data_IF_254820219676
#
_entry.id   IF_254820219676
#
_cell.length_a   1.000
_cell.length_b   1.000
_cell.length_c   1.000
_cell.angle_alpha   90.00
_cell.angle_beta   90.00
_cell.angle_gamma   90.00
#
_symmetry.space_group_name_H-M   'P 1'
#
loop_
_entity.id
_entity.type
_entity.pdbx_description
1 polymer ?
#
# COMPACT_ATOMS: atom_id res chain seq x y z
N UNK A 1 -9.95 -28.59 6.32
CA UNK A 1 -8.73 -27.64 5.64
C UNK A 1 -9.82 -26.21 5.18
N UNK A 2 -9.50 -25.39 5.83
CA UNK A 2 -10.39 -24.07 5.16
C UNK A 2 -10.26 -23.87 3.68
N UNK A 3 -11.17 -23.51 3.15
CA UNK A 3 -11.09 -23.10 1.49
C UNK A 3 -11.27 -21.58 1.66
N UNK A 4 -9.81 -20.71 1.06
CA UNK A 4 -10.34 -19.45 1.26
C UNK A 4 -11.46 -18.79 0.35
N UNK A 5 -12.80 -18.30 1.39
CA UNK A 5 -13.87 -17.88 0.63
C UNK A 5 -12.88 -16.50 0.32
N UNK A 6 -12.88 -16.92 -1.59
CA UNK A 6 -12.82 -15.04 -2.45
C UNK A 6 -13.69 -14.59 -2.68
N UNK A 7 -14.75 -14.87 -1.84
CA UNK A 7 -16.26 -13.96 -1.98
C UNK A 7 -16.63 -12.71 -0.80
N UNK A 8 -15.71 -12.53 -0.11
CA UNK A 8 -15.67 -11.40 0.81
C UNK A 8 -15.56 -10.10 0.23
N UNK A 9 -16.42 -9.17 -0.17
CA UNK A 9 -16.80 -8.03 -0.50
C UNK A 9 -15.36 -7.23 -0.03
N UNK A 10 -14.89 -6.55 -0.78
CA UNK A 10 -13.93 -5.49 -0.62
C UNK A 10 -14.32 -3.96 -0.98
N UNK A 11 -14.61 -3.02 -0.19
CA UNK A 11 -14.69 -1.81 -0.31
C UNK A 11 -13.63 -1.07 -0.55
N UNK A 12 -13.71 0.06 -1.45
CA UNK A 12 -12.60 0.84 -2.52
C UNK A 12 -12.68 2.14 -2.06
N UNK A 13 -12.10 2.57 -1.51
CA UNK A 13 -12.16 4.40 -1.02
C UNK A 13 -10.87 5.00 -1.85
N UNK A 14 -10.87 5.50 -2.90
CA UNK A 14 -9.71 6.62 -3.59
C UNK A 14 -10.16 8.08 -2.68
N UNK A 15 -9.04 8.41 -2.13
CA UNK A 15 -9.41 9.78 -1.11
C UNK A 15 -8.29 11.03 -2.02
N UNK A 16 -7.78 10.96 -2.61
CA UNK A 16 -6.67 12.13 -3.39
C UNK A 16 -6.42 11.49 -4.97
N UNK A 17 -5.90 12.99 -5.43
CA UNK A 17 -5.43 12.61 -7.00
C UNK A 17 -3.90 12.90 -6.92
N UNK A 18 -3.18 12.07 -7.27
CA UNK A 18 -1.60 11.96 -7.48
C UNK A 18 -0.99 12.16 -8.60
N UNK A 19 -1.27 13.38 -9.48
CA UNK A 19 -0.72 13.44 -10.64
C UNK A 19 0.78 13.76 -10.78
N UNK A 20 1.78 13.37 -9.37
CA UNK A 20 3.02 13.44 -9.36
C UNK A 20 3.79 12.46 -8.87
N UNK A 21 2.92 11.57 -8.53
CA UNK A 21 3.20 10.10 -7.80
C UNK A 21 4.36 9.62 -8.42
N UNK A 22 5.37 8.89 -8.44
CA UNK A 22 6.24 8.13 -8.58
C UNK A 22 5.84 6.66 -8.57
N UNK A 23 6.13 6.08 -7.43
CA UNK A 23 5.24 4.78 -7.51
C UNK A 23 4.05 5.09 -6.46
N UNK A 24 2.58 3.75 -6.59
CA UNK A 24 1.98 3.31 -6.10
C UNK A 24 2.47 2.31 -4.60
N UNK A 25 2.49 2.66 -3.73
CA UNK A 25 2.63 2.06 -2.83
C UNK A 25 1.35 0.74 -1.82
N UNK A 26 1.68 -0.10 -2.15
CA UNK A 26 0.22 -0.77 -1.84
C UNK A 26 1.06 -1.79 -0.48
N UNK A 27 0.38 -1.41 0.65
CA UNK A 27 0.73 -1.88 2.22
C UNK A 27 -1.02 -2.88 2.89
N UNK A 28 -0.21 -4.16 2.44
CA UNK A 28 -1.75 -4.93 2.88
C UNK A 28 -1.44 -5.29 4.60
N UNK A 29 -2.64 -4.83 5.29
CA UNK A 29 -2.36 -4.81 7.26
C UNK A 29 -3.58 -5.82 7.45
N UNK A 30 -3.00 -6.23 8.52
CA UNK A 30 -4.12 -7.16 9.65
C UNK A 30 -3.67 -6.68 10.83
N UNK A 31 -4.46 -5.82 11.76
CA UNK A 31 -4.55 -5.84 13.23
C UNK A 31 -2.85 -5.21 13.50
N UNK A 32 -2.30 -4.48 12.94
CA UNK A 32 -0.85 -4.26 12.91
C UNK A 32 -0.80 -2.55 13.43
N UNK A 33 -1.92 -2.28 13.63
CA UNK A 33 -1.30 -0.89 13.99
C UNK A 33 -0.55 0.31 14.03
N UNK A 34 0.42 0.07 15.19
CA UNK A 34 1.60 0.34 15.38
C UNK A 34 2.55 0.19 15.05
N UNK A 35 2.99 -0.51 13.91
CA UNK A 35 3.67 -1.30 12.87
C UNK A 35 3.48 -0.28 11.50
N UNK A 36 1.96 -0.39 11.23
CA UNK A 36 1.46 0.61 9.58
C UNK A 36 1.82 1.93 9.82
N UNK A 37 1.93 2.72 11.21
CA UNK A 37 1.78 4.01 11.54
C UNK A 37 3.19 4.07 11.50
N UNK A 38 3.97 3.12 11.45
CA UNK A 38 6.02 3.37 11.55
C UNK A 38 6.02 3.47 9.92
N UNK A 39 5.42 2.39 9.97
CA UNK A 39 6.11 1.87 7.86
C UNK A 39 5.72 3.41 7.21
N UNK A 40 4.18 3.95 7.18
CA UNK A 40 4.16 4.87 6.30
C UNK A 40 4.85 6.54 6.71
N UNK A 41 5.24 6.41 7.80
CA UNK A 41 5.66 7.44 8.68
C UNK A 41 7.35 7.76 8.29
N UNK A 42 7.97 6.33 8.02
CA UNK A 42 8.99 6.15 7.24
C UNK A 42 9.16 6.46 5.38
N UNK A 43 8.34 6.28 5.11
CA UNK A 43 7.77 5.93 3.69
C UNK A 43 7.97 7.85 3.33
N UNK A 44 7.35 8.77 4.10
CA UNK A 44 6.71 9.79 4.22
C UNK A 44 8.05 10.57 4.83
N UNK A 45 9.13 10.24 5.64
CA UNK A 45 10.04 11.37 5.74
C UNK A 45 11.40 10.71 4.80
N UNK A 46 11.25 9.74 4.26
CA UNK A 46 12.58 9.12 3.71
C UNK A 46 12.77 8.91 2.17
N UNK A 47 11.59 9.46 1.64
CA UNK A 47 11.36 9.77 0.34
C UNK A 47 11.85 10.52 -0.14
N UNK A 48 12.23 10.50 -1.18
CA UNK A 48 12.52 11.76 -2.43
C UNK A 48 11.43 12.22 -3.38
N UNK A 49 10.56 11.61 -3.82
CA UNK A 49 9.65 11.89 -4.69
C UNK A 49 8.28 11.52 -4.11
N UNK A 50 7.45 12.17 -4.55
CA UNK A 50 6.08 11.84 -3.93
C UNK A 50 5.48 10.17 -4.43
N UNK A 51 4.71 9.81 -3.54
CA UNK A 51 4.19 8.66 -3.94
C UNK A 51 2.50 8.52 -3.60
N UNK A 52 2.19 7.84 -4.10
CA UNK A 52 0.43 7.27 -3.81
C UNK A 52 0.52 6.15 -2.75
N UNK A 53 0.37 6.36 -1.43
CA UNK A 53 -0.04 5.31 -0.75
C UNK A 53 -1.70 4.26 -0.59
N UNK A 54 -1.93 3.08 -0.54
CA UNK A 54 -2.61 2.20 -0.74
C UNK A 54 -2.80 1.68 0.64
N UNK A 55 -3.52 1.58 0.99
CA UNK A 55 -3.46 0.45 2.71
C UNK A 55 -4.87 -0.53 2.70
N UNK A 56 -4.32 -2.02 2.17
CA UNK A 56 -5.88 -3.03 2.23
C UNK A 56 -5.93 -3.13 3.80
N UNK A 57 -6.39 -3.08 4.44
CA UNK A 57 -7.48 -2.99 5.89
C UNK A 57 -8.16 -4.41 6.04
N UNK A 58 -7.60 -5.68 6.20
CA UNK A 58 -8.22 -6.59 7.17
C UNK A 58 -8.80 -6.43 8.24
N UNK A 59 -9.98 -6.46 8.77
CA UNK A 59 -10.38 -6.47 9.73
C UNK A 59 -10.53 -4.88 10.59
N UNK A 60 -9.24 -4.64 10.67
CA UNK A 60 -8.89 -3.27 11.30
C UNK A 60 -9.52 -3.01 12.47
N UNK A 61 -9.92 -4.53 13.70
CA UNK A 61 -10.51 -4.29 15.01
C UNK A 61 -9.65 -3.66 16.13
N UNK A 62 -8.50 -3.36 15.94
CA UNK A 62 -7.36 -2.89 16.76
C UNK A 62 -7.11 -1.27 16.13
N UNK A 63 -8.46 -0.72 15.69
CA UNK A 63 -8.08 1.06 15.65
C UNK A 63 -7.42 1.51 14.16
N UNK A 64 -6.99 0.29 13.69
CA UNK A 64 -6.32 0.53 12.20
C UNK A 64 -7.22 1.31 11.57
N UNK A 65 -8.22 0.33 10.76
CA UNK A 65 -9.49 1.43 10.24
C UNK A 65 -9.94 2.75 10.41
N UNK A 66 -9.86 3.05 11.68
CA UNK A 66 -10.19 4.34 12.09
C UNK A 66 -9.20 5.50 11.88
N UNK A 67 -7.78 4.80 12.25
CA UNK A 67 -6.70 5.72 12.03
C UNK A 67 -6.34 6.03 10.19
N UNK A 68 -7.14 4.67 9.36
CA UNK A 68 -6.89 4.76 8.18
C UNK A 68 -7.43 5.62 7.20
N UNK A 69 -8.90 6.08 8.02
CA UNK A 69 -9.75 6.87 7.80
C UNK A 69 -9.63 8.14 7.91
N UNK A 70 -9.14 8.21 8.95
CA UNK A 70 -8.29 9.45 9.38
C UNK A 70 -7.46 10.44 8.49
N UNK A 71 -6.43 9.83 7.53
CA UNK A 71 -5.63 9.99 6.83
C UNK A 71 -6.30 10.73 5.29
N UNK A 72 -6.23 12.07 4.93
CA UNK A 72 -6.98 12.34 4.01
C UNK A 72 -6.22 11.97 2.94
N UNK A 73 -5.32 11.49 2.82
CA UNK A 73 -4.00 11.80 1.50
C UNK A 73 -3.71 10.32 1.72
N UNK A 74 -4.53 9.03 2.14
CA UNK A 74 -3.93 7.69 1.81
C UNK A 74 -5.46 7.01 1.05
N UNK A 75 -5.29 6.37 -0.34
CA UNK A 75 -6.06 5.11 -0.25
C UNK A 75 -6.38 4.28 0.40
N UNK A 76 -7.37 3.72 0.19
CA UNK A 76 -7.49 2.56 1.23
C UNK A 76 -8.73 1.44 0.59
N UNK A 77 -8.35 0.34 0.65
CA UNK A 77 -9.38 -0.95 0.24
C UNK A 77 -10.15 -1.67 1.86
N UNK A 78 -10.85 -1.72 2.26
CA UNK A 78 -11.55 -2.43 3.50
C UNK A 78 -12.52 -3.77 3.69
N UNK A 79 -11.75 -4.94 4.00
CA UNK A 79 -12.32 -6.44 4.36
C UNK A 79 -13.27 -6.54 5.79
N UNK A 80 -13.99 -6.71 5.59
CA UNK A 80 -14.34 -7.40 7.26
C UNK A 80 -13.84 -8.28 7.78
N UNK A 81 -13.24 -9.43 6.71
CA UNK A 81 -12.59 -10.61 7.21
C UNK A 81 -11.07 -9.98 6.41
N UNK A 82 -10.36 -11.23 7.32
CA UNK A 82 -9.10 -11.52 6.69
C UNK A 82 -8.74 -12.25 5.22
N UNK A 83 -8.95 -11.33 3.84
CA UNK A 83 -8.93 -11.89 2.55
C UNK A 83 -7.11 -12.55 2.11
N UNK A 84 -6.52 -12.27 2.91
CA UNK A 84 -4.55 -12.40 2.72
C UNK A 84 -4.23 -11.64 1.93
N UNK A 85 -3.04 -11.79 1.86
CA UNK A 85 -2.11 -10.77 0.75
C UNK A 85 -2.74 -10.51 -0.91
N UNK A 86 -2.48 -11.82 -1.79
CA UNK A 86 -2.86 -12.13 -2.68
C UNK A 86 -4.12 -11.41 -3.64
N UNK A 87 -5.47 -11.84 -1.94
CA UNK A 87 -6.31 -11.08 -2.37
C UNK A 87 -6.92 -9.62 -2.67
N UNK A 88 -6.13 -9.46 -1.62
CA UNK A 88 -6.03 -7.47 -1.28
C UNK A 88 -5.13 -7.18 -2.39
N UNK A 89 -4.17 -7.42 -2.82
CA UNK A 89 -3.34 -6.92 -4.13
C UNK A 89 -3.30 -6.57 -4.86
N UNK A 90 -4.36 -7.68 -5.41
CA UNK A 90 -5.22 -7.70 -6.63
C UNK A 90 -6.38 -6.50 -6.82
N UNK A 91 -7.32 -6.59 -5.58
CA UNK A 91 -8.23 -6.12 -5.39
C UNK A 91 -7.69 -4.06 -5.30
N UNK A 92 -6.34 -3.93 -5.04
CA UNK A 92 -5.94 -2.46 -5.26
C UNK A 92 -5.49 -2.33 -6.30
N UNK A 93 -5.47 -3.32 -7.43
CA UNK A 93 -5.09 -2.64 -8.72
C UNK A 93 -6.56 -1.22 -9.44
N UNK A 94 -7.60 -1.51 -8.68
CA UNK A 94 -8.52 -0.61 -9.67
C UNK A 94 -7.95 1.00 -8.75
N UNK A 95 -6.85 1.02 -8.06
CA UNK A 95 -6.87 2.34 -7.04
C UNK A 95 -5.64 2.72 -7.49
N UNK A 96 -4.64 2.74 -8.71
CA UNK A 96 -3.14 2.44 -8.61
C UNK A 96 -3.80 3.93 -10.05
N UNK A 97 -2.45 4.84 -9.53
CA UNK A 97 -2.57 6.07 -10.54
C UNK A 97 -1.06 5.96 -10.97
N UNK A 98 -0.18 5.03 -10.84
CA UNK A 98 1.24 5.03 -11.50
C UNK A 98 1.20 3.56 -12.33
N UNK A 99 2.59 3.88 -13.22
CA UNK A 99 3.05 2.89 -13.80
C UNK A 99 3.35 1.77 -13.25
N UNK A 100 4.16 2.18 -12.29
CA UNK A 100 4.86 1.16 -11.38
C UNK A 100 4.30 0.80 -9.93
N UNK A 101 3.81 -0.20 -9.56
CA UNK A 101 3.56 -0.18 -8.31
C UNK A 101 4.68 -1.01 -6.86
N UNK A 102 4.54 -0.83 -6.29
CA UNK A 102 5.36 -1.30 -4.95
C UNK A 102 4.64 -2.27 -3.69
N UNK A 103 4.51 -3.51 -3.97
CA UNK A 103 3.94 -4.14 -2.17
C UNK A 103 5.10 -4.18 -1.16
N UNK A 104 4.50 -3.53 -0.15
CA UNK A 104 5.33 -3.34 0.88
C UNK A 104 4.33 -4.24 2.23
N UNK A 105 5.41 -4.30 3.03
CA UNK A 105 4.82 -4.94 3.93
C UNK A 105 4.82 -3.98 5.02
N UNK A 106 3.20 -4.18 6.02
CA UNK A 106 3.43 -3.22 6.96
C UNK A 106 4.01 -3.27 8.45
N UNK A 107 5.42 -3.29 8.47
CA UNK A 107 6.23 -3.60 8.99
C UNK A 107 7.61 -3.47 8.72
N UNK A 108 7.32 -2.98 7.56
CA UNK A 108 8.52 -2.59 6.96
C UNK A 108 8.98 -1.62 7.34
N UNK A 109 10.30 -0.89 7.28
CA UNK A 109 11.05 0.73 7.52
C UNK A 109 11.93 0.74 6.09
N UNK A 110 11.10 2.03 5.32
CA UNK A 110 11.68 2.86 4.11
C UNK A 110 12.76 3.60 4.33
N UNK A 111 14.02 3.20 4.02
CA UNK A 111 15.20 4.22 4.60
C UNK A 111 15.45 5.19 3.90
N UNK A 112 16.56 6.13 4.01
CA UNK A 112 16.68 7.74 3.05
C UNK A 112 16.90 7.31 2.31
N UNK A 113 16.42 7.57 1.23
CA UNK A 113 16.35 8.15 -0.52
C UNK A 113 16.04 6.54 -1.28
N UNK A 114 15.44 5.88 -0.40
CA UNK A 114 14.72 4.61 -1.12
C UNK A 114 14.66 4.34 -2.59
N UNK A 115 13.23 5.19 -2.65
CA UNK A 115 13.08 5.24 -3.74
C UNK A 115 13.47 6.35 -5.03
N UNK A 116 14.88 6.72 -4.59
CA UNK A 116 15.75 7.49 -5.66
C UNK A 116 16.90 6.39 -6.14
N UNK A 117 17.37 5.50 -5.32
CA UNK A 117 18.10 4.44 -5.57
C UNK A 117 17.09 3.46 -6.82
N UNK A 118 15.98 3.10 -6.19
CA UNK A 118 15.00 2.61 -6.73
C UNK A 118 14.76 2.82 -8.28
N UNK A 119 14.15 4.14 -8.10
CA UNK A 119 14.32 4.81 -9.49
C UNK A 119 15.50 4.58 -10.78
N UNK A 120 16.50 4.87 -9.97
CA UNK A 120 17.81 4.79 -10.54
C UNK A 120 18.20 3.88 -11.63
N UNK A 121 17.67 2.46 -10.57
CA UNK A 121 18.07 1.31 -10.96
C UNK A 121 16.85 0.39 -12.43
N UNK A 122 16.22 1.12 -11.97
CA UNK A 122 14.59 0.92 -12.89
C UNK A 122 15.17 1.28 -14.18
N UNK A 123 15.61 2.57 -14.31
CA UNK A 123 16.28 3.29 -15.15
C UNK A 123 17.43 2.62 -16.17
N UNK A 124 18.29 1.88 -15.27
CA UNK A 124 19.53 1.47 -15.64
C UNK A 124 19.28 0.32 -16.17
N UNK A 125 17.78 -0.52 -15.97
CA UNK A 125 17.76 -1.73 -16.34
C UNK A 125 17.04 -1.82 -17.97
N UNK A 126 16.65 -0.94 -18.72
CA UNK A 126 16.00 -0.64 -19.03
C UNK A 126 15.07 -1.24 -20.16
N UNK A 127 14.62 -2.14 -19.23
CA UNK A 127 13.34 -2.94 -19.50
C UNK A 127 12.35 -3.03 -18.32
N UNK A 128 11.11 -3.13 -18.10
CA UNK A 128 9.97 -2.81 -17.31
C UNK A 128 9.27 -3.93 -16.78
N UNK A 129 9.99 -4.85 -17.02
CA UNK A 129 10.22 -6.44 -16.11
C UNK A 129 11.43 -6.99 -15.48
N UNK A 130 11.06 -6.81 -13.94
CA UNK A 130 11.51 -6.81 -12.30
C UNK A 130 10.55 -6.72 -11.91
N UNK A 131 11.27 -8.01 -10.28
CA UNK A 131 9.99 -8.34 -9.20
C UNK A 131 10.97 -7.70 -8.20
#
# INVERSE_FOLDING_TARGET
>A
MHTPNYNYPIQNFKRANHPTAQFSIVIPTWNNLAYLQLCIASILKNSTYPHQIIVHVNEGTDGTLEWVKAQANIDYTYSENNVGVCYALNNCRSLLSTDYFLYMNDDMYACPEWDKYLTEEIAAIGHNQFF
#
